data_IF_683410888262
#
_entry.id   IF_683410888262
#
_cell.length_a   1.000
_cell.length_b   1.000
_cell.length_c   1.000
_cell.angle_alpha   90.00
_cell.angle_beta   90.00
_cell.angle_gamma   90.00
#
_symmetry.space_group_name_H-M   'P 1'
#
loop_
_entity.id
_entity.type
_entity.pdbx_description
1 polymer ?
#
# COMPACT_ATOMS: atom_id res chain seq x y z
N UNK A 1 21.27 22.65 20.77
CA UNK A 1 20.44 21.71 19.86
C UNK A 1 19.16 21.44 21.08
N UNK A 2 17.98 21.59 20.59
CA UNK A 2 16.78 21.40 21.38
C UNK A 2 16.57 20.27 20.86
N UNK A 3 16.31 19.07 21.85
CA UNK A 3 15.63 17.70 21.25
C UNK A 3 14.10 18.03 21.03
N UNK A 4 13.60 17.55 20.14
CA UNK A 4 11.77 17.60 20.26
C UNK A 4 12.13 15.93 20.89
N UNK A 5 10.95 15.72 21.48
CA UNK A 5 9.79 14.33 21.48
C UNK A 5 9.17 14.09 20.97
N UNK A 6 9.30 13.24 20.10
CA UNK A 6 8.36 12.74 19.47
C UNK A 6 7.37 11.39 19.95
N UNK A 7 6.15 11.84 20.07
CA UNK A 7 5.13 10.81 19.99
C UNK A 7 4.19 10.25 19.27
N UNK A 8 4.03 8.84 19.51
CA UNK A 8 3.52 7.57 18.84
C UNK A 8 4.11 6.33 18.91
N UNK A 9 3.73 5.03 18.02
CA UNK A 9 3.72 4.00 17.99
C UNK A 9 5.21 3.80 17.25
N UNK A 10 6.02 2.88 17.94
CA UNK A 10 6.97 2.44 17.46
C UNK A 10 6.91 1.37 16.47
N UNK A 11 5.75 0.62 16.43
CA UNK A 11 5.55 -0.51 16.23
C UNK A 11 4.35 -0.66 15.25
N UNK A 12 4.05 0.33 14.33
CA UNK A 12 3.19 0.83 13.72
C UNK A 12 2.63 -0.19 12.78
N UNK A 13 1.05 -0.46 12.37
CA UNK A 13 0.64 -1.69 11.55
C UNK A 13 0.66 -1.38 9.65
N UNK A 14 1.13 -1.71 9.20
CA UNK A 14 1.02 -1.83 8.14
C UNK A 14 -0.63 -1.97 7.40
N UNK A 15 -0.99 -0.96 6.45
CA UNK A 15 -2.15 -0.47 5.46
C UNK A 15 -2.74 0.19 7.08
N UNK A 16 -2.54 0.64 7.99
CA UNK A 16 -2.64 1.53 9.00
C UNK A 16 -2.64 2.46 9.21
N UNK A 17 -3.75 4.35 9.08
CA UNK A 17 -3.15 5.32 9.54
C UNK A 17 -2.28 5.31 10.72
N UNK A 18 -1.32 5.54 11.56
CA UNK A 18 -0.67 5.78 12.19
C UNK A 18 -0.21 7.50 12.45
N UNK A 19 -0.38 8.26 13.68
CA UNK A 19 -0.61 9.62 13.87
C UNK A 19 1.16 9.61 14.60
N UNK A 20 1.73 10.70 14.70
CA UNK A 20 2.79 11.03 15.48
C UNK A 20 2.69 12.65 15.53
N UNK A 21 3.15 12.95 16.97
CA UNK A 21 2.81 14.66 17.26
C UNK A 21 4.32 14.92 17.72
N UNK A 22 5.01 16.20 17.96
CA UNK A 22 5.88 16.83 18.73
C UNK A 22 5.25 16.92 20.30
N UNK A 23 6.20 16.79 21.52
CA UNK A 23 5.85 17.14 22.69
C UNK A 23 7.65 18.56 22.58
N UNK A 24 7.12 19.73 23.03
CA UNK A 24 8.23 20.40 23.62
C UNK A 24 8.83 19.91 24.54
N UNK A 25 10.17 19.41 24.91
CA UNK A 25 10.95 19.46 25.69
C UNK A 25 11.08 20.58 26.61
N UNK A 26 10.72 20.74 27.67
CA UNK A 26 10.43 22.31 28.64
C UNK A 26 9.25 22.37 29.18
N UNK A 27 7.83 22.12 28.52
CA UNK A 27 6.68 22.82 29.79
C UNK A 27 6.74 22.15 31.05
N UNK A 28 7.53 22.03 32.36
CA UNK A 28 7.22 22.50 33.43
C UNK A 28 6.26 24.06 33.54
N UNK A 29 5.27 24.07 33.61
CA UNK A 29 4.63 25.11 33.51
C UNK A 29 5.30 26.55 33.68
N UNK A 30 5.84 27.08 32.61
CA UNK A 30 6.25 28.20 32.52
C UNK A 30 4.90 29.50 31.99
N UNK A 31 4.78 30.37 33.06
CA UNK A 31 4.12 31.30 33.00
C UNK A 31 4.20 32.22 31.67
N UNK A 32 3.61 32.11 30.47
CA UNK A 32 3.99 32.79 29.30
C UNK A 32 3.81 34.40 29.86
N UNK A 33 5.87 34.66 29.60
CA UNK A 33 5.86 35.81 29.60
C UNK A 33 5.50 36.14 27.97
N UNK A 34 4.72 37.20 27.89
CA UNK A 34 4.33 37.89 27.07
C UNK A 34 4.67 38.68 25.79
N UNK A 35 6.03 38.38 26.08
CA UNK A 35 7.08 38.96 24.69
C UNK A 35 8.16 38.14 24.39
N UNK A 36 7.75 36.78 24.53
CA UNK A 36 8.69 35.80 23.61
C UNK A 36 7.88 35.16 22.54
N UNK A 37 9.07 35.61 21.45
CA UNK A 37 8.16 35.30 20.20
C UNK A 37 7.80 34.12 19.34
N UNK A 38 6.38 33.87 19.45
CA UNK A 38 5.78 32.59 18.92
C UNK A 38 6.60 32.40 18.17
N UNK A 39 7.67 31.33 18.36
CA UNK A 39 8.04 30.55 16.76
C UNK A 39 6.87 30.22 16.17
N UNK A 40 6.59 30.51 14.66
CA UNK A 40 6.21 30.60 13.70
C UNK A 40 6.81 29.72 12.87
N UNK A 41 7.86 28.73 13.13
CA UNK A 41 8.37 27.63 12.17
C UNK A 41 7.72 26.53 12.68
N UNK A 42 7.25 26.14 11.52
CA UNK A 42 6.30 24.96 11.60
C UNK A 42 7.26 23.59 11.54
N UNK A 43 6.50 22.71 11.86
CA UNK A 43 7.27 21.20 12.66
C UNK A 43 7.87 20.17 10.91
N UNK A 44 8.77 19.97 10.74
CA UNK A 44 8.84 19.24 9.19
C UNK A 44 9.04 17.49 9.74
N UNK A 45 8.45 16.86 9.18
CA UNK A 45 8.60 15.52 9.14
C UNK A 45 9.17 15.11 7.93
N UNK A 46 9.87 13.73 7.77
CA UNK A 46 10.78 12.88 7.24
C UNK A 46 10.50 11.75 7.74
N UNK A 47 10.54 10.84 6.87
CA UNK A 47 10.91 9.02 7.17
C UNK A 47 12.04 8.53 5.98
N UNK A 48 12.95 8.33 6.96
CA UNK A 48 14.97 8.30 6.87
C UNK A 48 14.32 6.20 6.86
N UNK A 49 15.08 5.26 5.49
CA UNK A 49 15.43 4.25 5.51
C UNK A 49 16.82 4.01 5.41
N UNK A 50 17.05 3.07 6.29
CA UNK A 50 18.36 2.08 6.53
C UNK A 50 18.67 1.36 5.39
N UNK A 51 19.83 2.02 4.65
CA UNK A 51 20.37 0.94 3.41
C UNK A 51 21.83 0.79 3.44
N UNK A 52 22.36 -0.07 3.31
CA UNK A 52 23.72 -0.27 3.39
C UNK A 52 24.51 0.57 4.42
N UNK A 53 24.05 0.59 5.57
CA UNK A 53 24.22 1.31 6.82
C UNK A 53 24.27 2.87 7.21
N UNK A 54 23.27 3.55 5.85
CA UNK A 54 23.20 4.69 5.89
C UNK A 54 21.68 5.22 5.75
N UNK A 55 21.54 6.17 6.51
CA UNK A 55 20.19 6.65 6.80
C UNK A 55 19.82 7.50 5.49
N UNK A 56 18.66 7.31 4.39
CA UNK A 56 18.41 7.74 3.28
C UNK A 56 17.02 8.28 3.64
N UNK A 57 16.89 9.25 2.70
CA UNK A 57 15.47 10.25 2.85
C UNK A 57 14.50 9.46 1.53
N UNK A 58 13.02 9.16 1.83
CA UNK A 58 12.15 8.47 0.87
C UNK A 58 11.71 9.70 0.53
N UNK A 59 11.46 9.38 -0.65
CA UNK A 59 10.92 10.71 -1.87
C UNK A 59 9.21 10.83 -1.81
N UNK A 60 8.69 11.40 -0.87
CA UNK A 60 6.61 11.60 -1.21
C UNK A 60 6.75 11.47 0.18
N UNK A 61 7.83 11.53 1.72
CA UNK A 61 7.24 11.38 2.84
C UNK A 61 7.35 12.46 3.47
N UNK A 62 7.10 13.93 3.22
CA UNK A 62 7.59 14.81 3.74
C UNK A 62 6.02 15.43 4.32
N UNK A 63 5.88 15.87 5.29
CA UNK A 63 4.93 16.34 5.75
C UNK A 63 4.92 17.63 6.78
N UNK A 64 3.63 18.41 7.38
CA UNK A 64 4.59 19.37 7.49
C UNK A 64 3.34 19.87 8.90
N UNK A 65 3.64 20.22 10.08
CA UNK A 65 2.37 20.51 11.33
C UNK A 65 2.51 19.96 12.91
N UNK A 66 2.41 20.12 13.77
CA UNK A 66 2.52 19.68 14.79
C UNK A 66 2.66 18.13 15.04
N UNK A 67 1.10 17.65 14.26
CA UNK A 67 0.85 16.33 14.20
C UNK A 67 1.12 15.90 13.30
N UNK A 68 1.16 14.50 12.59
CA UNK A 68 1.21 14.23 11.30
C UNK A 68 0.93 12.97 10.94
N UNK A 69 0.33 12.30 10.32
CA UNK A 69 -0.34 10.52 9.94
C UNK A 69 0.89 10.08 9.01
N UNK A 70 1.12 8.78 9.32
CA UNK A 70 1.86 7.86 8.10
C UNK A 70 1.25 6.57 8.25
N UNK A 71 1.58 6.10 6.94
CA UNK A 71 0.68 5.13 6.72
C UNK A 71 1.83 4.00 5.90
N UNK A 72 2.22 3.38 6.48
CA UNK A 72 3.19 2.92 6.01
C UNK A 72 2.87 1.12 5.15
N UNK A 73 3.58 0.75 4.24
CA UNK A 73 3.34 -0.60 3.23
C UNK A 73 4.10 -1.75 3.71
N UNK A 74 3.91 -2.77 2.93
CA UNK A 74 4.68 -3.74 3.35
C UNK A 74 6.39 -4.01 2.94
N UNK A 75 6.41 -3.36 2.02
CA UNK A 75 7.81 -3.16 2.09
C UNK A 75 8.42 -2.14 2.79
N UNK A 76 7.92 -1.38 3.96
CA UNK A 76 8.39 -1.15 5.09
C UNK A 76 8.69 -1.73 5.90
N UNK A 77 8.14 -3.27 6.25
CA UNK A 77 8.19 -4.02 7.41
C UNK A 77 9.94 -4.93 6.69
N UNK A 78 9.97 -4.88 5.62
CA UNK A 78 10.95 -5.49 5.23
C UNK A 78 12.58 -5.06 4.70
N UNK A 79 12.08 -3.80 5.53
CA UNK A 79 13.62 -2.80 5.72
C UNK A 79 14.14 -3.06 6.89
N UNK A 80 15.59 -2.97 6.37
CA UNK A 80 16.32 -3.02 7.84
C UNK A 80 16.37 -1.68 9.15
N UNK A 81 15.77 -0.74 9.21
CA UNK A 81 15.71 0.16 9.79
C UNK A 81 14.71 1.29 9.18
N UNK A 82 13.50 1.68 9.24
CA UNK A 82 12.89 3.05 9.55
C UNK A 82 13.30 3.52 10.22
N UNK A 83 13.61 5.59 10.70
CA UNK A 83 13.62 6.63 11.25
C UNK A 83 12.72 7.38 11.08
N UNK A 84 11.90 7.81 11.73
CA UNK A 84 10.73 9.40 11.28
C UNK A 84 11.86 10.47 12.39
N UNK A 85 12.16 11.33 11.24
CA UNK A 85 13.11 12.81 11.90
C UNK A 85 12.09 13.73 11.85
N UNK A 86 11.76 14.92 13.04
CA UNK A 86 11.27 15.76 12.77
C UNK A 86 12.26 17.12 13.31
N UNK A 87 11.79 18.30 12.47
CA UNK A 87 12.89 19.62 12.92
C UNK A 87 11.46 20.58 12.64
N UNK A 88 11.99 21.43 13.82
CA UNK A 88 11.59 22.85 13.75
C UNK A 88 12.19 23.90 14.45
N UNK A 89 12.76 24.59 13.39
CA UNK A 89 13.89 25.61 13.36
C UNK A 89 15.04 24.76 13.81
N UNK A 90 15.87 25.16 15.26
CA UNK A 90 17.02 24.49 15.65
C UNK A 90 16.86 23.41 16.46
N UNK A 91 15.29 22.61 16.36
CA UNK A 91 14.92 21.45 17.15
C UNK A 91 14.72 20.64 16.52
N UNK A 92 15.42 19.63 16.90
CA UNK A 92 15.13 18.39 16.12
C UNK A 92 14.88 16.79 17.07
N UNK A 93 14.05 16.21 16.43
CA UNK A 93 13.64 14.59 16.85
C UNK A 93 13.74 13.35 16.41
N UNK A 94 14.41 12.46 16.54
CA UNK A 94 13.86 11.34 15.84
C UNK A 94 13.38 10.21 16.51
N UNK A 95 12.79 9.38 15.79
CA UNK A 95 12.42 7.99 16.58
C UNK A 95 12.36 6.65 15.78
N UNK A 96 13.37 6.09 15.98
CA UNK A 96 13.03 4.34 15.32
C UNK A 96 12.03 3.68 15.55
N UNK A 97 11.39 3.33 14.32
CA UNK A 97 10.09 2.47 14.20
C UNK A 97 10.30 1.22 13.46
N UNK A 98 9.59 0.09 13.60
CA UNK A 98 9.69 -1.15 13.11
C UNK A 98 8.00 -1.49 12.48
N UNK A 99 7.88 -1.12 11.50
CA UNK A 99 6.51 -1.49 11.26
C UNK A 99 5.74 -3.17 11.20
N UNK A 100 4.82 -3.65 11.89
CA UNK A 100 4.42 -4.97 11.71
C UNK A 100 3.26 -4.91 11.11
N UNK A 101 3.53 -6.48 10.43
CA UNK A 101 2.34 -6.71 9.47
C UNK A 101 0.95 -6.60 10.21
N UNK A 102 -0.42 -6.11 10.01
CA UNK A 102 -1.40 -6.47 10.27
C UNK A 102 -2.06 -7.99 10.52
N UNK A 103 -1.54 -8.72 9.45
CA UNK A 103 -1.78 -10.21 10.21
C UNK A 103 -1.32 -11.12 8.62
N UNK A 104 -2.12 -12.01 8.23
CA UNK A 104 -1.31 -12.99 6.96
C UNK A 104 -1.68 -12.40 6.06
N UNK A 105 -0.70 -12.11 4.97
CA UNK A 105 -1.05 -11.60 3.87
C UNK A 105 -1.40 -12.40 2.94
N UNK A 106 -2.89 -12.22 2.02
CA UNK A 106 -3.39 -13.23 1.39
C UNK A 106 -4.90 -12.14 0.28
N UNK A 107 -4.66 -13.10 -0.88
CA UNK A 107 -5.80 -12.90 -1.84
C UNK A 107 -6.86 -14.04 -1.07
N UNK A 108 -7.87 -13.81 -0.76
CA UNK A 108 -8.92 -14.63 -0.16
C UNK A 108 -9.94 -15.06 -1.71
N UNK A 109 -10.14 -14.22 -2.41
CA UNK A 109 -10.65 -14.93 -3.78
C UNK A 109 -10.74 -13.54 -4.94
N UNK A 110 -11.21 -13.93 -5.72
CA UNK A 110 -11.20 -12.92 -7.03
C UNK A 110 -12.92 -13.54 -7.88
N UNK A 111 -13.63 -12.35 -7.94
CA UNK A 111 -14.73 -12.17 -8.04
C UNK A 111 -14.45 -11.63 -9.76
N UNK A 112 -15.38 -11.88 -10.60
CA UNK A 112 -15.22 -11.57 -11.90
C UNK A 112 -16.82 -11.18 -12.07
N UNK A 113 -16.81 -9.44 -12.63
CA UNK A 113 -18.16 -8.91 -12.75
C UNK A 113 -18.19 -8.68 -14.12
N UNK A 114 -19.48 -8.33 -14.96
CA UNK A 114 -19.41 -7.79 -16.14
C UNK A 114 -19.34 -5.70 -15.99
N UNK A 115 -19.25 -5.28 -17.03
CA UNK A 115 -18.57 -3.83 -17.24
C UNK A 115 -19.83 -2.92 -15.94
N UNK A 116 -20.91 -3.40 -15.84
CA UNK A 116 -22.08 -2.65 -15.00
C UNK A 116 -21.80 -3.76 -13.69
N UNK A 117 -20.88 -4.06 -13.13
CA UNK A 117 -20.89 -4.87 -11.80
C UNK A 117 -21.84 -5.74 -11.44
N UNK A 118 -22.40 -6.45 -12.18
CA UNK A 118 -22.94 -7.42 -12.44
C UNK A 118 -22.53 -8.88 -12.59
N UNK A 119 -22.26 -9.93 -12.07
CA UNK A 119 -21.53 -11.44 -11.74
C UNK A 119 -22.16 -11.76 -13.45
N UNK A 120 -21.16 -12.43 -13.77
CA UNK A 120 -21.14 -13.01 -15.00
C UNK A 120 -21.82 -14.14 -14.60
N UNK A 121 -22.84 -14.65 -15.69
CA UNK A 121 -23.40 -16.00 -15.32
C UNK A 121 -23.88 -16.21 -17.03
N UNK A 122 -23.44 -16.02 -18.28
CA UNK A 122 -23.37 -15.80 -18.85
C UNK A 122 -21.57 -16.73 -19.85
N UNK A 123 -21.86 -17.25 -20.85
CA UNK A 123 -20.55 -17.29 -21.64
C UNK A 123 -20.31 -15.68 -22.03
N UNK A 124 -18.40 -15.34 -22.02
CA UNK A 124 -18.10 -14.21 -22.46
C UNK A 124 -18.38 -13.94 -23.81
N UNK A 125 -18.31 -13.43 -24.23
CA UNK A 125 -17.94 -12.83 -25.65
C UNK A 125 -16.32 -11.60 -26.26
N UNK A 126 -16.10 -11.59 -27.20
CA UNK A 126 -14.79 -10.81 -27.08
C UNK A 126 -14.94 -9.25 -27.33
N UNK A 127 -16.35 -9.01 -27.71
CA UNK A 127 -16.93 -7.64 -27.28
C UNK A 127 -16.93 -7.09 -26.07
N UNK A 128 -17.15 -7.80 -25.01
CA UNK A 128 -16.95 -7.80 -23.35
C UNK A 128 -15.79 -7.65 -22.56
N UNK A 129 -16.21 -6.26 -21.53
CA UNK A 129 -15.19 -5.88 -20.59
C UNK A 129 -15.45 -6.70 -19.67
N UNK A 130 -14.65 -7.08 -18.38
CA UNK A 130 -14.68 -8.12 -17.36
C UNK A 130 -14.21 -7.02 -16.50
N UNK A 131 -14.52 -7.24 -15.29
CA UNK A 131 -13.86 -6.48 -14.43
C UNK A 131 -13.70 -8.03 -13.18
N UNK A 132 -12.20 -8.11 -13.12
CA UNK A 132 -12.06 -8.46 -11.96
C UNK A 132 -11.70 -7.93 -10.66
N UNK A 133 -12.17 -8.43 -9.45
CA UNK A 133 -12.02 -7.62 -8.65
C UNK A 133 -10.93 -9.10 -7.38
N UNK A 134 -10.46 -8.81 -7.08
CA UNK A 134 -9.56 -9.47 -5.72
C UNK A 134 -9.85 -9.19 -4.74
N UNK A 135 -10.13 -9.89 -3.44
CA UNK A 135 -10.66 -9.46 -2.18
C UNK A 135 -9.41 -10.14 -1.13
N UNK A 136 -8.84 -9.16 -0.45
CA UNK A 136 -7.49 -9.40 0.06
C UNK A 136 -7.78 -8.96 1.77
N UNK A 137 -7.02 -9.74 2.73
CA UNK A 137 -6.67 -9.52 3.80
C UNK A 137 -5.04 -9.39 4.08
N UNK A 138 -4.81 -8.33 4.55
CA UNK A 138 -3.53 -7.54 5.08
C UNK A 138 -2.65 -7.07 4.28
N UNK A 139 -3.34 -7.12 3.19
CA UNK A 139 -2.25 -6.76 1.43
C UNK A 139 -2.48 -5.29 1.44
N UNK A 140 -3.10 -4.14 2.41
CA UNK A 140 -3.30 -2.86 1.78
C UNK A 140 -2.19 -2.10 1.17
N UNK A 141 -2.37 -1.34 0.47
CA UNK A 141 -0.88 -0.72 -0.25
C UNK A 141 0.07 -1.35 -1.43
N UNK A 142 -0.90 -2.97 -1.43
CA UNK A 142 0.27 -3.89 -1.97
C UNK A 142 -0.28 -4.06 -3.44
N UNK A 143 0.73 -4.08 -4.31
CA UNK A 143 -0.07 -4.16 -5.85
C UNK A 143 -0.32 -5.82 -6.13
N UNK A 144 -1.85 -6.15 -6.97
CA UNK A 144 -1.98 -6.98 -6.84
C UNK A 144 -1.58 -7.13 -8.51
N UNK A 145 -1.16 -8.33 -9.19
CA UNK A 145 -1.11 -8.77 -10.96
C UNK A 145 -2.18 -9.50 -11.20
N UNK A 146 -3.08 -9.39 -11.85
CA UNK A 146 -4.07 -10.29 -12.52
C UNK A 146 -3.92 -10.59 -14.69
N UNK A 147 -4.20 -11.89 -14.31
CA UNK A 147 -3.49 -12.64 -15.71
C UNK A 147 -5.02 -13.23 -15.81
N UNK A 148 -5.65 -12.81 -16.89
CA UNK A 148 -6.41 -14.12 -17.99
C UNK A 148 -5.76 -15.49 -18.25
N UNK A 149 -6.72 -16.46 -18.14
CA UNK A 149 -6.34 -17.84 -19.19
C UNK A 149 -7.24 -18.32 -19.67
N UNK A 150 -7.29 -18.68 -20.63
CA UNK A 150 -8.44 -19.85 -21.02
C UNK A 150 -8.11 -21.66 -20.16
N UNK A 151 -9.20 -21.58 -20.40
CA UNK A 151 -9.67 -22.95 -19.57
C UNK A 151 -10.14 -24.17 -20.59
N UNK A 152 -9.01 -24.59 -21.34
CA UNK A 152 -9.20 -25.60 -22.39
C UNK A 152 -8.70 -27.10 -21.94
N UNK A 153 -8.41 -27.34 -20.60
CA UNK A 153 -7.91 -28.63 -20.06
C UNK A 153 -9.22 -29.11 -20.17
N UNK A 154 -9.27 -30.38 -20.56
CA UNK A 154 -10.21 -31.44 -20.32
C UNK A 154 -10.47 -31.74 -18.52
N UNK A 155 -11.68 -31.52 -18.21
CA UNK A 155 -12.14 -31.36 -16.93
C UNK A 155 -12.28 -30.06 -16.07
N UNK A 156 -12.27 -29.21 -16.83
CA UNK A 156 -13.01 -27.58 -16.05
C UNK A 156 -11.55 -27.29 -15.32
N UNK A 157 -10.57 -26.06 -14.31
CA UNK A 157 -10.20 -25.54 -13.75
C UNK A 157 -9.18 -25.09 -13.72
N UNK A 158 -8.16 -24.89 -12.82
CA UNK A 158 -7.12 -24.67 -12.37
C UNK A 158 -5.90 -25.88 -12.61
N UNK A 159 -6.08 -26.61 -13.62
CA UNK A 159 -4.75 -27.09 -14.37
C UNK A 159 -3.39 -26.25 -14.12
N UNK A 160 -1.98 -27.08 -14.58
CA UNK A 160 -1.00 -26.43 -14.77
C UNK A 160 -0.95 -26.42 -15.95
N UNK A 161 -1.87 -26.88 -17.03
CA UNK A 161 -1.77 -26.95 -18.72
C UNK A 161 -2.45 -25.69 -18.83
N UNK A 162 -3.45 -25.33 -18.26
CA UNK A 162 -3.84 -24.00 -18.85
C UNK A 162 -2.88 -22.92 -18.41
N UNK A 163 -2.06 -23.49 -17.61
CA UNK A 163 -1.21 -22.11 -17.84
C UNK A 163 -0.19 -21.64 -18.82
N UNK A 164 -0.26 -22.45 -19.68
CA UNK A 164 0.03 -22.58 -21.12
C UNK A 164 -0.37 -21.00 -22.10
N UNK A 165 -2.20 -20.97 -21.75
CA UNK A 165 -2.79 -20.39 -22.66
C UNK A 165 -3.44 -18.63 -22.03
N UNK A 166 -2.00 -18.36 -21.59
CA UNK A 166 -3.05 -16.79 -20.86
C UNK A 166 -2.91 -16.23 -22.17
N UNK A 167 -3.61 -15.14 -21.77
CA UNK A 167 -4.46 -14.81 -22.68
C UNK A 167 -4.07 -13.34 -23.04
N UNK A 168 -3.69 -13.02 -21.57
CA UNK A 168 -2.95 -11.38 -21.58
C UNK A 168 -1.33 -11.42 -21.05
N UNK A 169 -0.40 -11.48 -22.07
CA UNK A 169 0.88 -11.49 -22.11
C UNK A 169 1.64 -10.75 -21.06
N UNK A 170 1.02 -8.92 -20.67
CA UNK A 170 1.63 -8.59 -19.87
C UNK A 170 0.74 -8.65 -18.40
N UNK A 171 0.58 -9.16 -17.47
CA UNK A 171 -0.80 -8.88 -16.37
C UNK A 171 -0.62 -7.50 -16.14
N UNK A 172 -2.26 -7.17 -16.03
CA UNK A 172 -2.94 -6.35 -15.56
C UNK A 172 -2.28 -5.49 -13.95
N UNK A 173 -2.20 -4.84 -13.56
CA UNK A 173 -2.30 -4.60 -12.11
C UNK A 173 -3.03 -3.36 -11.17
N UNK A 174 -3.25 -3.46 -10.21
CA UNK A 174 -3.71 -2.69 -9.74
C UNK A 174 -3.51 -2.43 -8.13
N UNK A 175 -3.09 -1.30 -6.89
CA UNK A 175 -2.78 -1.44 -5.48
C UNK A 175 -4.08 -1.40 -4.79
N UNK A 176 -3.83 -2.65 -4.05
CA UNK A 176 -4.99 -2.88 -2.93
C UNK A 176 -5.38 -1.67 -1.90
N UNK A 177 -6.63 -0.87 -2.06
CA UNK A 177 -7.33 -0.19 -1.69
C UNK A 177 -8.58 -0.77 -0.64
N UNK A 178 -9.10 -0.67 0.92
CA UNK A 178 -9.98 -1.26 1.82
C UNK A 178 -10.39 -2.48 1.32
N UNK A 179 -9.07 -3.49 0.93
CA UNK A 179 -8.88 -4.87 0.92
C UNK A 179 -9.59 -5.40 -0.88
N UNK A 180 -9.75 -4.65 -1.20
CA UNK A 180 -9.70 -4.91 -2.86
C UNK A 180 -9.04 -4.31 -3.90
N UNK A 181 -8.82 -5.10 -4.95
CA UNK A 181 -7.83 -4.53 -5.75
C UNK A 181 -8.11 -5.00 -7.79
N UNK A 182 -8.05 -3.93 -8.36
CA UNK A 182 -9.54 -4.06 -9.31
C UNK A 182 -9.29 -3.66 -10.51
N UNK A 183 -9.00 -4.57 -11.98
CA UNK A 183 -8.30 -4.26 -13.10
C UNK A 183 -9.74 -4.49 -13.98
N UNK A 184 -9.70 -4.17 -15.12
CA UNK A 184 -10.92 -4.51 -16.28
C UNK A 184 -10.08 -4.74 -17.60
N UNK A 185 -10.54 -5.80 -17.91
CA UNK A 185 -10.22 -6.42 -19.39
C UNK A 185 -11.04 -6.53 -20.17
N UNK A 186 -10.36 -5.64 -21.29
CA UNK A 186 -10.99 -5.73 -22.58
C UNK A 186 -11.10 -6.89 -23.32
N UNK A 187 -11.88 -7.81 -23.80
CA UNK A 187 -11.89 -8.54 -24.51
C UNK A 187 -11.21 -8.38 -26.06
N UNK A 188 -11.66 -7.54 -26.54
CA UNK A 188 -11.38 -7.20 -27.73
C UNK A 188 -9.65 -7.12 -28.04
N UNK A 189 -9.25 -6.62 -27.13
CA UNK A 189 -7.70 -6.62 -27.19
C UNK A 189 -7.10 -7.96 -26.99
N UNK A 190 -7.87 -8.92 -27.05
CA UNK A 190 -7.46 -10.60 -26.73
C UNK A 190 -7.84 -11.24 -27.99
N UNK A 191 -8.36 -10.80 -29.32
CA UNK A 191 -9.11 -11.72 -30.47
C UNK A 191 -8.37 -12.75 -30.68
N UNK A 192 -8.72 -13.67 -30.74
CA UNK A 192 -8.12 -15.53 -30.62
C UNK A 192 -8.27 -16.53 -30.11
N UNK A 193 -9.23 -16.28 -29.22
CA UNK A 193 -8.85 -17.32 -27.82
C UNK A 193 -10.33 -17.80 -27.27
N UNK A 194 -11.14 -18.59 -27.51
CA UNK A 194 -12.40 -18.80 -27.46
C UNK A 194 -12.93 -18.98 -25.94
N UNK A 195 -12.48 -19.36 -25.01
CA UNK A 195 -12.81 -19.82 -23.45
C UNK A 195 -12.35 -19.26 -21.89
N UNK A 196 -12.36 -18.24 -22.06
CA UNK A 196 -12.12 -17.37 -20.55
C UNK A 196 -12.52 -18.08 -19.36
N UNK A 197 -11.96 -18.92 -19.03
CA UNK A 197 -12.56 -18.76 -17.07
C UNK A 197 -11.16 -18.50 -16.14
N UNK A 198 -11.61 -17.99 -15.20
CA UNK A 198 -10.29 -17.63 -14.20
C UNK A 198 -9.43 -16.65 -14.26
N UNK A 199 -9.26 -16.12 -13.30
CA UNK A 199 -8.08 -14.87 -13.47
C UNK A 199 -7.10 -15.91 -12.17
N UNK A 200 -6.21 -16.18 -12.34
CA UNK A 200 -5.53 -16.45 -11.07
C UNK A 200 -3.99 -15.86 -11.05
N UNK A 201 -3.59 -15.56 -9.51
CA UNK A 201 -2.28 -15.12 -9.06
C UNK A 201 -0.77 -15.14 -9.34
N UNK A 202 0.26 -14.30 -9.83
CA UNK A 202 1.05 -14.78 -10.11
C UNK A 202 2.21 -14.41 -9.04
N UNK A 203 2.91 -15.09 -8.23
CA UNK A 203 3.60 -14.45 -7.23
C UNK A 203 5.09 -14.23 -7.99
N UNK A 204 5.89 -13.32 -7.54
CA UNK A 204 7.17 -13.32 -7.84
C UNK A 204 7.99 -12.92 -6.33
#
# INVERSE_FOLDING_TARGET
MINLVISGSTNPIIGKETFYSIFPVGLNTVIQNPLSPISTEKAHWEILVLEKRRWRKTNGNTKIGDTVSFNFKQSSAAREGLKIVVTRGNSKGELIIKPQRAGNPKVNSVSLFDKNYNKITKPLNYADTIIARAHCNDMEGETIYFTLWEDDAIGGGHDEINQINKINPIPLSNTVMEGKAEVKFNMALYNGFQNCRYAGRQRR
#
